data_IF_959130102732
#
_entry.id   IF_959130102732
#
_cell.length_a   1.000
_cell.length_b   1.000
_cell.length_c   1.000
_cell.angle_alpha   90.00
_cell.angle_beta   90.00
_cell.angle_gamma   90.00
#
_symmetry.space_group_name_H-M   'P 1'
#
loop_
_entity.id
_entity.type
_entity.pdbx_description
1 polymer ?
#
# COMPACT_ATOMS: atom_id res chain seq x y z
N UNK A 1 -22.23 -12.01 15.66
CA UNK A 1 -21.28 -11.40 15.99
C UNK A 1 -20.11 -10.09 15.85
N UNK A 2 -20.08 -9.28 16.20
CA UNK A 2 -18.52 -8.34 15.81
C UNK A 2 -17.33 -8.81 16.31
N UNK A 3 -16.93 -9.63 15.03
CA UNK A 3 -15.26 -10.07 15.06
C UNK A 3 -14.82 -8.82 14.91
N UNK A 4 -14.07 -8.70 16.06
CA UNK A 4 -12.43 -7.29 16.34
C UNK A 4 -11.23 -8.34 15.19
N UNK A 5 -10.52 -7.55 14.22
CA UNK A 5 -10.02 -8.04 13.09
C UNK A 5 -8.40 -7.04 13.87
N UNK A 6 -7.24 -7.25 13.77
CA UNK A 6 -6.13 -6.39 13.89
C UNK A 6 -5.39 -6.31 12.33
N UNK A 7 -4.84 -5.06 12.70
CA UNK A 7 -3.34 -4.83 11.54
C UNK A 7 -2.61 -4.66 11.29
N UNK A 8 -1.91 -5.04 11.23
CA UNK A 8 -0.17 -3.89 11.10
C UNK A 8 -0.01 -3.34 10.47
N UNK A 9 0.01 -1.57 10.83
CA UNK A 9 0.04 -0.85 9.74
C UNK A 9 1.25 0.02 9.97
N UNK A 10 2.24 -0.24 9.53
CA UNK A 10 3.71 0.66 9.19
C UNK A 10 3.20 1.88 8.70
N UNK A 11 3.49 3.34 8.61
CA UNK A 11 2.35 4.54 8.22
C UNK A 11 2.57 4.51 6.37
N UNK A 12 4.11 4.06 6.00
CA UNK A 12 4.52 3.81 4.59
C UNK A 12 5.87 3.92 4.48
N UNK A 13 6.50 3.51 3.56
CA UNK A 13 8.18 2.98 3.99
C UNK A 13 9.11 4.46 4.06
N UNK A 14 8.96 5.27 3.34
CA UNK A 14 9.75 6.51 4.16
C UNK A 14 9.77 6.79 5.21
N UNK A 15 8.79 6.68 6.11
CA UNK A 15 8.82 6.44 7.66
C UNK A 15 8.98 5.41 8.55
N UNK A 16 9.40 4.13 8.25
CA UNK A 16 9.58 2.86 8.54
C UNK A 16 11.04 2.49 8.43
N UNK A 17 11.79 2.79 9.28
CA UNK A 17 13.42 1.85 8.95
C UNK A 17 13.20 0.62 8.89
N UNK A 18 14.31 0.39 7.76
CA UNK A 18 14.72 -1.79 7.90
C UNK A 18 14.06 -2.33 9.02
N UNK A 19 14.69 -2.15 10.17
CA UNK A 19 14.48 -2.39 11.19
C UNK A 19 12.75 -2.98 11.64
N UNK A 20 12.41 -1.56 11.69
CA UNK A 20 10.84 -1.63 11.52
C UNK A 20 10.10 -2.61 10.69
N UNK A 21 10.69 -2.62 9.41
CA UNK A 21 9.94 -3.28 8.06
C UNK A 21 10.21 -4.69 8.67
N UNK A 22 11.33 -5.25 9.07
CA UNK A 22 12.21 -6.20 9.33
C UNK A 22 10.79 -7.05 10.87
N UNK A 23 10.46 -6.06 11.61
CA UNK A 23 10.24 -6.46 12.91
C UNK A 23 8.14 -6.92 12.30
N UNK A 24 7.75 -5.74 11.01
CA UNK A 24 6.78 -6.11 10.29
C UNK A 24 6.59 -7.22 10.22
N UNK A 25 7.68 -8.01 9.48
CA UNK A 25 7.75 -9.49 8.78
C UNK A 25 7.68 -10.44 9.89
N UNK A 26 8.69 -9.99 11.15
CA UNK A 26 8.34 -11.00 12.06
C UNK A 26 6.77 -11.19 12.53
N UNK A 27 6.18 -10.08 12.90
CA UNK A 27 4.56 -9.96 13.30
C UNK A 27 3.74 -10.83 12.71
N UNK A 28 4.11 -10.31 11.40
CA UNK A 28 3.44 -11.19 9.95
C UNK A 28 3.49 -12.75 10.22
N UNK A 29 4.63 -13.47 10.44
CA UNK A 29 4.75 -14.72 10.91
C UNK A 29 4.54 -15.37 12.01
N UNK A 30 4.36 -14.23 12.93
CA UNK A 30 3.93 -15.15 14.20
C UNK A 30 2.34 -14.65 14.49
N UNK A 31 1.98 -13.97 13.51
CA UNK A 31 0.09 -13.90 13.54
C UNK A 31 -0.12 -14.01 11.75
N UNK A 32 -0.31 -15.13 11.56
CA UNK A 32 -0.94 -15.41 9.92
C UNK A 32 -1.56 -14.66 9.57
N UNK A 33 -2.81 -14.86 10.99
CA UNK A 33 -4.00 -14.59 10.41
C UNK A 33 -4.31 -12.89 10.37
N UNK A 34 -3.15 -12.13 10.56
CA UNK A 34 -3.64 -10.57 11.17
C UNK A 34 -3.85 -9.83 9.61
N UNK A 35 -4.39 -8.80 9.34
CA UNK A 35 -4.33 -8.04 7.87
C UNK A 35 -3.04 -7.09 8.34
N UNK A 36 -2.92 -6.47 7.38
CA UNK A 36 -1.79 -5.78 6.85
C UNK A 36 -1.86 -4.10 6.39
N UNK A 37 -2.21 -2.92 6.63
CA UNK A 37 -2.55 -1.57 6.27
C UNK A 37 -1.41 -0.89 5.79
N UNK A 38 -0.98 -0.31 4.62
CA UNK A 38 -0.19 1.10 4.90
C UNK A 38 -0.45 1.55 3.50
N UNK A 39 0.48 2.58 3.13
CA UNK A 39 -0.37 3.70 1.73
C UNK A 39 1.21 2.63 0.35
N UNK A 40 1.07 3.51 -0.42
CA UNK A 40 1.45 2.78 -1.89
C UNK A 40 1.14 3.61 -2.70
N UNK A 41 1.64 4.43 -3.52
CA UNK A 41 2.07 5.07 -4.75
C UNK A 41 0.80 6.39 -5.03
N UNK A 42 1.15 6.94 -3.54
CA UNK A 42 0.17 8.17 -3.74
C UNK A 42 0.52 9.35 -4.37
N UNK A 43 1.97 9.81 -4.37
CA UNK A 43 2.71 10.82 -5.14
C UNK A 43 3.40 10.31 -5.63
N UNK A 44 3.84 11.47 -6.63
CA UNK A 44 5.26 11.00 -7.64
C UNK A 44 6.70 11.47 -6.99
N UNK A 45 6.50 12.32 -6.17
CA UNK A 45 7.26 12.72 -5.32
C UNK A 45 7.92 11.36 -3.75
N UNK A 46 6.90 11.25 -3.67
CA UNK A 46 6.63 9.82 -2.77
C UNK A 46 7.27 8.75 -3.16
N UNK A 47 6.67 8.65 -4.23
CA UNK A 47 7.59 7.39 -5.07
C UNK A 47 9.11 7.43 -5.41
N UNK A 48 9.34 8.60 -5.63
CA UNK A 48 11.10 9.21 -5.92
C UNK A 48 11.37 9.06 -4.80
N UNK A 49 11.34 9.39 -3.90
CA UNK A 49 11.59 9.52 -2.16
C UNK A 49 11.68 8.07 -1.80
N UNK A 50 10.67 7.41 -1.84
CA UNK A 50 11.16 5.83 -1.56
C UNK A 50 12.34 5.12 -2.45
N UNK A 51 12.31 4.91 -3.81
CA UNK A 51 13.53 5.06 -4.44
C UNK A 51 14.62 5.72 -4.02
N UNK A 52 14.74 6.38 -3.78
CA UNK A 52 16.02 7.15 -3.15
C UNK A 52 16.54 6.49 -1.75
N UNK A 53 15.39 6.27 -1.21
CA UNK A 53 15.78 5.38 0.40
C UNK A 53 15.96 3.75 0.81
N UNK A 54 15.48 3.39 -0.77
CA UNK A 54 15.69 2.12 -1.09
C UNK A 54 16.03 1.70 -2.55
N UNK A 55 17.17 1.94 -2.56
CA UNK A 55 17.88 1.68 -4.19
C UNK A 55 18.01 0.90 -4.70
N UNK A 56 18.21 -0.24 -3.42
CA UNK A 56 18.32 -2.03 -3.69
C UNK A 56 16.83 -2.59 -4.54
N UNK A 57 15.73 -2.01 -4.32
CA UNK A 57 14.66 -2.30 -4.19
C UNK A 57 14.25 -1.64 -5.69
N UNK A 58 13.44 -1.94 -7.25
CA UNK A 58 13.10 -2.10 -8.18
C UNK A 58 11.84 -1.23 -8.18
N UNK A 59 10.93 -1.33 -7.15
CA UNK A 59 10.04 -0.12 -6.92
C UNK A 59 9.27 -0.72 -5.83
N UNK A 60 8.63 0.83 -5.40
CA UNK A 60 7.67 0.90 -4.20
C UNK A 60 7.37 -0.18 -3.50
N UNK A 61 6.62 -1.23 -4.46
CA UNK A 61 5.55 -2.72 -3.99
C UNK A 61 6.70 -3.96 -3.55
N UNK A 62 8.08 -3.69 -4.36
CA UNK A 62 8.92 -4.64 -3.70
C UNK A 62 9.61 -4.15 -2.58
N UNK A 63 9.66 -3.05 -2.20
CA UNK A 63 10.34 -2.80 -0.75
C UNK A 63 9.31 -3.53 0.12
N UNK A 64 7.75 -3.39 0.35
CA UNK A 64 7.02 -3.81 1.16
C UNK A 64 7.17 -5.48 0.54
N UNK A 65 6.92 -6.35 -0.75
CA UNK A 65 6.94 -7.56 -1.32
C UNK A 65 8.16 -7.87 -0.14
N UNK A 66 9.68 -7.88 -0.42
CA UNK A 66 10.66 -7.73 0.47
C UNK A 66 10.39 -8.48 1.77
N UNK A 67 10.06 -8.01 2.51
CA UNK A 67 9.55 -7.92 3.68
C UNK A 67 8.31 -8.28 4.19
N UNK A 68 7.94 -9.20 2.88
CA UNK A 68 6.88 -10.20 3.29
C UNK A 68 5.55 -9.85 3.25
N UNK A 69 4.93 -8.03 3.53
CA UNK A 69 3.72 -7.28 3.53
C UNK A 69 2.88 -7.45 2.07
N UNK A 70 3.50 -8.28 1.16
CA UNK A 70 2.17 -8.70 0.00
C UNK A 70 1.91 -9.89 0.49
N UNK A 71 0.60 -9.89 -0.08
CA UNK A 71 -0.59 -11.49 0.30
C UNK A 71 -1.97 -11.11 0.46
N UNK A 72 -2.60 -12.19 0.60
CA UNK A 72 -3.91 -12.12 1.20
C UNK A 72 -3.76 -10.97 2.48
N UNK A 73 -4.86 -10.84 2.93
CA UNK A 73 -5.13 -9.52 3.72
C UNK A 73 -4.32 -8.12 4.34
N UNK A 74 -3.62 -8.39 2.58
CA UNK A 74 -3.33 -7.21 2.30
C UNK A 74 -3.59 -5.84 2.27
N UNK A 75 -3.41 -4.74 2.56
CA UNK A 75 -4.24 -3.29 2.19
C UNK A 75 -3.30 -2.59 1.61
N UNK A 76 -3.50 -2.03 0.37
CA UNK A 76 -2.46 -0.93 0.09
C UNK A 76 -3.31 0.61 -0.38
N UNK A 77 -3.22 1.50 0.38
CA UNK A 77 -3.98 2.54 -0.14
C UNK A 77 -3.51 3.58 -0.89
N UNK A 78 -4.29 4.32 -1.74
CA UNK A 78 -4.24 4.94 -3.27
C UNK A 78 -3.96 4.37 -4.41
N UNK A 79 -2.55 3.65 -4.07
CA UNK A 79 -1.98 2.90 -5.57
C UNK A 79 -2.14 3.88 -7.23
N UNK A 80 -2.10 5.16 -6.97
CA UNK A 80 -2.50 5.98 -8.10
C UNK A 80 -1.02 5.61 -8.69
N UNK A 81 -0.10 5.11 -8.43
CA UNK A 81 1.31 5.61 -9.36
C UNK A 81 1.65 4.35 -9.21
N UNK A 82 1.22 2.68 -9.70
CA UNK A 82 1.97 1.86 -9.95
C UNK A 82 2.28 1.79 -11.44
N UNK A 83 3.39 0.73 -11.42
CA UNK A 83 4.17 0.54 -12.45
C UNK A 83 3.70 -1.33 -12.71
N UNK A 84 3.40 -1.63 -14.26
CA UNK A 84 2.98 -3.00 -14.59
C UNK A 84 3.64 -3.79 -13.57
N UNK A 85 4.60 -3.73 -13.38
CA UNK A 85 5.00 -4.37 -12.55
C UNK A 85 4.62 -5.39 -10.92
N UNK A 86 4.07 -4.11 -10.74
CA UNK A 86 3.46 -3.58 -9.35
C UNK A 86 2.21 -4.40 -9.72
N UNK A 87 1.55 -3.85 -10.89
CA UNK A 87 0.06 -4.23 -10.90
C UNK A 87 0.20 -6.08 -10.90
N UNK A 88 1.01 -6.43 -11.57
CA UNK A 88 0.95 -7.84 -11.38
C UNK A 88 1.85 -8.62 -10.03
N UNK A 89 2.37 -8.02 -9.26
CA UNK A 89 2.66 -8.76 -8.24
C UNK A 89 1.55 -8.56 -7.06
N UNK A 90 0.56 -7.30 -6.88
CA UNK A 90 -0.61 -7.19 -6.38
C UNK A 90 -1.41 -8.34 -6.65
N UNK A 91 -1.60 -8.46 -8.08
CA UNK A 91 -2.57 -9.74 -8.08
C UNK A 91 -2.13 -10.72 -7.95
N UNK A 92 -0.72 -11.71 -8.19
CA UNK A 92 0.03 -12.99 -7.86
C UNK A 92 -0.34 -12.98 -6.28
N UNK A 93 0.23 -12.23 -5.59
CA UNK A 93 0.03 -12.15 -4.31
C UNK A 93 -1.21 -12.19 -3.01
N UNK A 94 -2.50 -11.59 -4.39
CA UNK A 94 -3.65 -11.35 -4.22
C UNK A 94 -3.99 -10.24 -2.90
N UNK A 95 -2.97 -9.63 -3.11
CA UNK A 95 -3.22 -8.00 -2.59
C UNK A 95 -4.54 -7.49 -2.80
N UNK A 96 -4.59 -6.31 -1.82
CA UNK A 96 -5.99 -5.68 -2.43
C UNK A 96 -5.54 -4.13 -2.32
N UNK A 97 -6.08 -3.70 -3.22
CA UNK A 97 -6.55 -2.16 -3.21
C UNK A 97 -7.23 -1.40 -2.28
N UNK A 98 -7.16 -0.01 -1.45
CA UNK A 98 -8.12 0.90 -1.17
C UNK A 98 -8.18 2.14 -2.16
N UNK A 99 -9.00 2.04 -2.73
CA UNK A 99 -9.72 3.26 -3.83
C UNK A 99 -9.88 4.61 -2.84
N UNK A 100 -9.30 5.61 -2.56
CA UNK A 100 -9.93 6.85 -2.07
C UNK A 100 -9.79 8.05 -3.08
N UNK A 101 -10.88 7.94 -3.76
CA UNK A 101 -11.11 9.19 -4.70
C UNK A 101 -10.95 10.35 -3.79
N UNK A 102 -11.87 10.50 -3.23
CA UNK A 102 -11.90 11.70 -2.57
C UNK A 102 -10.74 12.62 -2.06
N UNK A 103 -9.73 11.75 -1.46
CA UNK A 103 -8.38 12.36 -1.44
C UNK A 103 -7.22 12.36 -1.89
N UNK A 104 -7.03 11.52 -3.20
CA UNK A 104 -6.36 11.80 -4.39
C UNK A 104 -7.01 12.77 -5.40
N UNK A 105 -7.65 13.51 -5.26
CA UNK A 105 -8.36 14.25 -5.67
C UNK A 105 -7.72 15.58 -5.40
N UNK A 106 -8.59 15.80 -3.64
CA UNK A 106 -8.18 16.92 -2.40
C UNK A 106 -6.62 17.46 -2.92
N UNK A 107 -5.62 16.08 -2.96
CA UNK A 107 -4.48 16.19 -2.54
C UNK A 107 -3.47 16.47 -4.39
N UNK A 108 -4.67 16.54 -4.92
CA UNK A 108 -3.78 15.97 -6.28
C UNK A 108 -2.77 15.39 -6.89
N UNK A 109 -2.71 14.14 -6.12
CA UNK A 109 -1.99 13.49 -6.10
C UNK A 109 -2.40 12.57 -7.32
N UNK A 110 -3.71 11.98 -8.29
CA UNK A 110 -4.26 12.18 -9.89
C UNK A 110 -5.25 11.04 -9.70
N UNK A 111 -5.22 10.27 -10.76
CA UNK A 111 -6.45 9.63 -10.66
C UNK A 111 -5.87 7.97 -10.88
N UNK A 112 -6.48 7.27 -9.67
CA UNK A 112 -7.08 5.69 -9.76
C UNK A 112 -6.98 4.93 -11.00
N UNK A 113 -6.11 4.26 -11.66
CA UNK A 113 -6.15 3.45 -13.01
C UNK A 113 -7.78 2.12 -12.69
N UNK A 114 -9.01 2.51 -12.25
CA UNK A 114 -9.58 1.45 -11.96
C UNK A 114 -10.04 0.59 -13.04
N UNK A 115 -9.84 1.20 -14.67
CA UNK A 115 -9.76 0.37 -15.59
C UNK A 115 -9.06 -0.90 -15.66
N UNK A 116 -7.62 -0.48 -15.05
CA UNK A 116 -6.69 -1.41 -15.30
C UNK A 116 -6.41 -2.13 -14.43
N UNK A 117 -6.71 -1.68 -13.14
CA UNK A 117 -7.20 -2.84 -12.09
C UNK A 117 -7.77 -4.58 -12.16
N UNK A 118 -9.24 -3.75 -12.89
CA UNK A 118 -10.11 -4.93 -13.47
C UNK A 118 -9.68 -5.81 -14.44
N UNK A 119 -8.54 -5.00 -15.34
CA UNK A 119 -7.77 -5.93 -16.89
C UNK A 119 -6.97 -7.12 -15.87
N UNK A 120 -5.69 -6.12 -14.66
CA UNK A 120 -5.14 -7.05 -13.91
C UNK A 120 -5.64 -8.06 -12.78
N UNK A 121 -6.89 -7.69 -12.57
CA UNK A 121 -7.82 -8.76 -11.69
C UNK A 121 -7.44 -8.34 -9.86
N UNK A 122 -6.75 -6.92 -10.11
CA UNK A 122 -6.91 -6.86 -8.51
C UNK A 122 -7.84 -6.59 -7.75
N UNK A 123 -7.97 -6.63 -6.30
CA UNK A 123 -8.99 -6.55 -5.54
C UNK A 123 -9.28 -5.36 -5.29
N UNK A 124 -10.44 -4.53 -5.47
CA UNK A 124 -10.53 -2.98 -5.11
C UNK A 124 -11.87 -3.04 -4.18
N UNK A 125 -11.17 -2.17 -3.13
CA UNK A 125 -12.37 -1.54 -2.17
C UNK A 125 -12.24 0.21 -1.94
N UNK A 126 -13.10 0.73 -1.78
CA UNK A 126 -13.98 1.63 -1.46
C UNK A 126 -12.87 2.30 -0.44
N UNK A 127 -12.77 3.11 -0.22
CA UNK A 127 -11.93 3.82 1.29
C UNK A 127 -12.41 5.55 0.75
N UNK A 128 -12.87 5.43 2.48
CA UNK A 128 -12.78 7.49 2.80
C UNK A 128 -11.53 7.80 3.79
N UNK A 129 -10.69 8.44 3.24
CA UNK A 129 -9.85 8.62 4.18
C UNK A 129 -10.64 10.07 5.18
N UNK A 130 -10.67 10.40 6.24
CA UNK A 130 -10.90 11.15 7.28
C UNK A 130 -10.04 12.10 7.79
N UNK A 131 -9.58 13.34 7.08
CA UNK A 131 -8.24 14.20 7.23
C UNK A 131 -6.85 14.20 6.93
N UNK A 132 -6.42 14.24 6.27
CA UNK A 132 -5.05 15.37 6.40
C UNK A 132 -5.66 16.96 7.35
N UNK A 133 -5.37 17.43 7.65
CA UNK A 133 -5.29 19.03 8.37
C UNK A 133 -5.35 20.12 7.34
N UNK A 134 -6.77 20.84 8.05
CA UNK A 134 -7.50 22.13 7.29
C UNK A 134 -6.10 23.48 7.21
N UNK A 135 -5.33 23.54 6.54
CA UNK A 135 -4.85 25.01 6.24
C UNK A 135 -5.23 25.67 4.60
N UNK A 136 -6.70 26.68 5.01
CA UNK A 136 -6.83 27.84 3.99
C UNK A 136 -5.52 28.78 5.10
#
# INVERSE_FOLDING_TARGET
>A
MAALLYAITPRFAPTSSPEQLEMVQRLRQEYPDVYLHTHLSENKDEVAWVKALYPEHKNYLDVYHHYGMTGRKSVFAHCVHLEDAEWDCLHQTQSSIAFCPTSNLYLGSGLFNLPNAWRKKVRVGMGHRHRRGYHL
#
